data_IF_770714160549
#
_entry.id   IF_770714160549
#
_cell.length_a   1.000
_cell.length_b   1.000
_cell.length_c   1.000
_cell.angle_alpha   90.00
_cell.angle_beta   90.00
_cell.angle_gamma   90.00
#
_symmetry.space_group_name_H-M   'P 1'
#
loop_
_entity.id
_entity.type
_entity.pdbx_description
1 polymer ?
#
# COMPACT_ATOMS: atom_id res chain seq x y z
N UNK A 1 43.44 -5.93 15.01
CA UNK A 1 42.48 -5.02 15.23
C UNK A 1 42.21 -4.76 13.72
N UNK A 2 42.92 -5.05 12.68
CA UNK A 2 42.78 -5.11 11.35
C UNK A 2 41.29 -6.17 11.22
N UNK A 3 40.81 -7.20 11.65
CA UNK A 3 39.75 -8.29 11.64
C UNK A 3 38.29 -7.55 12.12
N UNK A 4 38.39 -6.70 13.68
CA UNK A 4 37.75 -6.10 14.12
C UNK A 4 36.89 -4.44 12.92
N UNK A 5 37.59 -4.28 12.36
CA UNK A 5 37.33 -2.93 11.77
C UNK A 5 37.10 -3.80 10.28
N UNK A 6 37.28 -4.78 9.99
CA UNK A 6 36.22 -5.46 9.08
C UNK A 6 35.45 -6.00 9.16
N UNK A 7 35.10 -6.48 10.13
CA UNK A 7 33.60 -6.89 10.96
C UNK A 7 32.30 -5.60 10.82
N UNK A 8 33.26 -4.70 11.47
CA UNK A 8 32.19 -3.50 11.78
C UNK A 8 31.99 -2.97 10.69
N UNK A 9 32.97 -2.62 9.55
CA UNK A 9 32.84 -2.10 8.11
C UNK A 9 31.78 -3.20 7.20
N UNK A 10 31.69 -4.41 7.76
CA UNK A 10 30.65 -5.42 7.07
C UNK A 10 29.45 -5.15 7.76
N UNK A 11 29.34 -5.00 9.23
CA UNK A 11 27.92 -4.42 9.88
C UNK A 11 27.24 -3.38 9.01
N UNK A 12 28.09 -2.66 9.28
CA UNK A 12 27.25 -0.97 8.44
C UNK A 12 27.16 -1.00 7.23
N UNK A 13 27.86 -1.84 6.49
CA UNK A 13 27.24 -2.12 5.10
C UNK A 13 26.17 -2.99 5.07
N UNK A 14 25.99 -4.09 6.06
CA UNK A 14 24.43 -4.77 6.20
C UNK A 14 23.46 -4.17 6.40
N UNK A 15 23.72 -2.92 7.31
CA UNK A 15 22.75 -2.09 7.87
C UNK A 15 22.38 -0.95 6.60
N UNK A 16 23.09 -0.49 6.14
CA UNK A 16 23.09 0.65 5.36
C UNK A 16 22.47 -0.35 3.85
N UNK A 17 22.12 -0.70 3.73
CA UNK A 17 21.93 -2.11 2.46
C UNK A 17 20.08 -2.45 3.48
N UNK A 18 20.09 -3.06 4.43
CA UNK A 18 18.55 -2.93 5.09
C UNK A 18 17.72 -1.81 4.99
N UNK A 19 18.70 -0.38 5.87
CA UNK A 19 17.44 0.44 5.58
C UNK A 19 17.46 1.15 4.39
N UNK A 20 18.26 0.76 3.09
CA UNK A 20 18.24 0.86 1.75
C UNK A 20 16.35 0.75 1.34
N UNK A 21 16.74 -1.13 1.54
CA UNK A 21 15.93 -2.20 1.44
C UNK A 21 14.30 -1.51 2.02
N UNK A 22 14.85 -1.13 3.25
CA UNK A 22 13.44 -0.62 4.04
C UNK A 22 12.88 0.34 3.21
N UNK A 23 13.50 1.46 2.82
CA UNK A 23 12.84 2.87 2.43
C UNK A 23 12.35 2.48 0.86
N UNK A 24 12.90 1.30 0.25
CA UNK A 24 12.25 0.75 -0.99
C UNK A 24 10.65 0.06 -0.21
N UNK A 25 10.63 -0.79 0.44
CA UNK A 25 9.85 -1.45 0.45
C UNK A 25 8.50 -0.66 1.15
N UNK A 26 8.46 -0.06 2.46
CA UNK A 26 7.64 0.99 2.90
C UNK A 26 7.32 1.96 2.13
N UNK A 27 5.53 1.82 2.70
CA UNK A 27 4.57 2.81 2.07
C UNK A 27 4.53 4.39 2.68
N UNK A 28 4.61 5.44 2.35
CA UNK A 28 4.71 6.86 2.72
C UNK A 28 3.63 7.39 2.33
N UNK A 29 2.85 7.22 2.95
CA UNK A 29 1.11 7.90 3.12
C UNK A 29 0.88 8.83 3.13
N UNK A 30 0.41 9.78 1.99
CA UNK A 30 -0.09 11.17 2.04
C UNK A 30 -1.46 11.39 1.79
N UNK A 31 -1.98 12.35 2.63
CA UNK A 31 -2.94 12.53 2.52
C UNK A 31 -3.62 13.43 1.06
N UNK A 32 -2.58 14.23 1.29
CA UNK A 32 -2.88 15.00 -0.73
C UNK A 32 -2.71 13.77 -2.04
N UNK A 33 -2.00 12.75 -1.90
CA UNK A 33 -2.07 12.28 -2.97
C UNK A 33 -3.10 11.17 -2.30
N UNK A 34 -3.59 10.18 -1.46
CA UNK A 34 -4.56 9.49 -1.51
C UNK A 34 -5.99 10.27 -1.92
N UNK A 35 -6.34 12.02 -0.96
CA UNK A 35 -7.11 12.66 -1.89
C UNK A 35 -7.12 13.03 -3.44
N UNK A 36 -6.18 12.74 -4.35
CA UNK A 36 -5.54 12.98 -5.81
C UNK A 36 -6.22 11.72 -6.58
N UNK A 37 -5.83 10.55 -5.70
CA UNK A 37 -6.14 9.32 -6.24
C UNK A 37 -7.46 9.12 -5.94
N UNK A 38 -8.30 9.28 -5.23
CA UNK A 38 -9.15 8.74 -4.73
C UNK A 38 -10.65 9.56 -5.74
N UNK A 39 -9.76 10.79 -6.03
CA UNK A 39 -10.92 11.95 -7.03
C UNK A 39 -10.60 11.05 -8.16
N UNK A 40 -9.37 10.76 -9.01
CA UNK A 40 -9.51 9.98 -10.16
C UNK A 40 -10.36 8.32 -9.94
N UNK A 41 -10.42 8.20 -8.99
CA UNK A 41 -10.97 6.70 -8.67
C UNK A 41 -12.56 6.88 -9.24
N UNK A 42 -13.10 8.17 -7.87
CA UNK A 42 -14.55 8.51 -7.92
C UNK A 42 -15.15 9.08 -9.60
N UNK A 43 -13.98 9.82 -10.45
CA UNK A 43 -14.42 10.02 -11.74
C UNK A 43 -14.26 8.75 -12.64
N UNK A 44 -13.21 7.62 -12.25
CA UNK A 44 -13.47 6.69 -13.23
C UNK A 44 -14.41 5.47 -13.02
N UNK A 45 -14.99 5.31 -11.55
CA UNK A 45 -16.04 4.08 -11.96
C UNK A 45 -17.53 5.16 -12.00
N UNK A 46 -17.40 6.41 -11.87
CA UNK A 46 -18.58 7.29 -12.78
C UNK A 46 -18.61 7.64 -13.65
N UNK A 47 -17.66 7.17 -14.58
CA UNK A 47 -17.60 7.53 -16.24
C UNK A 47 -17.57 5.98 -16.79
N UNK A 48 -17.09 4.96 -16.18
CA UNK A 48 -17.00 3.91 -16.58
C UNK A 48 -17.94 2.91 -16.42
N UNK A 49 -18.65 2.75 -14.98
CA UNK A 49 -19.89 2.01 -14.56
C UNK A 49 -20.32 3.20 -13.97
N UNK A 50 -22.01 2.57 -13.85
CA UNK A 50 -22.88 3.06 -13.08
C UNK A 50 -22.80 3.71 -11.70
N UNK A 51 -21.95 3.29 -10.95
CA UNK A 51 -21.51 3.43 -10.04
C UNK A 51 -21.01 2.63 -9.04
N UNK A 52 -20.45 2.64 -7.85
CA UNK A 52 -20.32 1.23 -7.02
C UNK A 52 -21.06 1.38 -5.67
N UNK A 53 -22.00 -0.19 -5.98
CA UNK A 53 -22.73 -0.22 -4.93
C UNK A 53 -21.53 -1.04 -3.29
N UNK A 54 -22.23 -0.24 -2.04
CA UNK A 54 -21.10 -0.98 -1.03
C UNK A 54 -22.30 -1.23 -0.16
N UNK A 55 -22.09 -2.37 0.36
CA UNK A 55 -22.27 -3.18 1.21
C UNK A 55 -22.07 -4.05 2.34
N UNK A 56 -22.63 -4.01 3.72
CA UNK A 56 -21.71 -4.46 4.96
C UNK A 56 -20.64 -3.75 5.86
N UNK A 57 -20.57 -2.18 5.47
CA UNK A 57 -19.67 -1.22 5.74
C UNK A 57 -19.75 -0.80 7.09
N UNK A 58 -21.72 -1.03 7.73
CA UNK A 58 -21.41 -0.73 9.39
C UNK A 58 -20.71 -1.90 10.35
N UNK A 59 -20.75 -2.99 9.83
CA UNK A 59 -19.89 -4.37 10.06
C UNK A 59 -18.52 -4.13 10.16
N UNK A 60 -17.89 -3.60 9.46
CA UNK A 60 -16.57 -2.89 9.30
C UNK A 60 -16.42 -1.89 10.52
N UNK A 61 -16.96 -0.95 10.16
CA UNK A 61 -17.10 -0.09 11.15
C UNK A 61 -17.10 -0.12 12.45
N UNK A 62 -17.91 -1.33 13.10
CA UNK A 62 -17.90 -1.49 14.14
C UNK A 62 -16.73 -2.31 14.84
N UNK A 63 -16.66 -3.34 13.78
CA UNK A 63 -15.43 -4.23 14.26
C UNK A 63 -13.71 -3.17 14.28
N UNK A 64 -13.72 -2.16 13.53
CA UNK A 64 -12.68 -0.99 13.54
C UNK A 64 -12.32 -0.82 14.88
N UNK A 65 -12.90 -0.47 15.22
CA UNK A 65 -13.12 0.51 17.02
C UNK A 65 -12.46 -0.10 17.71
N UNK A 66 -12.48 -1.88 17.70
CA UNK A 66 -11.70 -2.52 18.94
C UNK A 66 -10.71 -3.46 17.92
N UNK A 67 -10.77 -3.87 16.91
CA UNK A 67 -9.59 -4.89 16.22
C UNK A 67 -8.70 -4.37 14.96
N UNK A 68 -7.74 -4.86 14.75
CA UNK A 68 -6.72 -4.65 14.25
C UNK A 68 -7.78 -5.59 12.48
N UNK A 69 -8.07 -4.90 11.58
CA UNK A 69 -9.02 -5.10 10.11
C UNK A 69 -7.81 -5.81 9.60
N UNK A 70 -7.55 -7.15 8.94
CA UNK A 70 -6.60 -8.12 7.68
C UNK A 70 -7.94 -7.88 6.84
N UNK A 71 -7.84 -7.03 5.27
CA UNK A 71 -8.88 -7.60 4.17
C UNK A 71 -8.10 -8.08 3.20
N UNK A 72 -8.74 -9.41 2.62
CA UNK A 72 -8.20 -10.44 1.94
C UNK A 72 -9.36 -10.66 0.96
N UNK A 73 -9.38 -9.76 -0.04
CA UNK A 73 -10.17 -9.97 -1.41
C UNK A 73 -9.93 -11.09 -1.98
N UNK A 74 -11.11 -11.20 -2.69
CA UNK A 74 -11.00 -12.48 -4.02
C UNK A 74 -9.98 -10.97 -5.04
N UNK A 75 -8.99 -11.80 -5.43
CA UNK A 75 -7.81 -10.96 -6.09
C UNK A 75 -8.25 -11.68 -7.43
N UNK A 76 -9.02 -11.26 -8.17
CA UNK A 76 -9.44 -11.79 -10.13
C UNK A 76 -8.43 -10.76 -10.96
N UNK A 77 -8.67 -9.17 -10.54
CA UNK A 77 -8.11 -8.08 -10.85
C UNK A 77 -7.63 -7.38 -9.99
N UNK A 78 -6.75 -6.26 -10.56
CA UNK A 78 -6.66 -5.14 -10.12
C UNK A 78 -7.68 -3.98 -9.57
N UNK A 79 -8.58 -4.45 -10.32
CA UNK A 79 -10.01 -3.69 -10.07
C UNK A 79 -10.29 -3.87 -8.67
N UNK A 80 -10.02 -5.03 -7.84
CA UNK A 80 -10.69 -5.50 -6.94
C UNK A 80 -10.31 -4.80 -5.72
N UNK A 81 -8.54 -4.71 -5.38
CA UNK A 81 -8.16 -3.69 -4.77
C UNK A 81 -8.67 -2.44 -4.32
N UNK A 82 -8.63 -1.74 -6.20
CA UNK A 82 -8.90 -0.13 -5.64
C UNK A 82 -10.52 -0.58 -5.51
N UNK A 83 -11.64 -1.05 -5.96
CA UNK A 83 -12.87 -0.75 -5.41
C UNK A 83 -12.59 -0.72 -4.05
N UNK A 84 -12.31 -2.15 -3.35
CA UNK A 84 -11.93 -2.02 -1.46
C UNK A 84 -11.65 -0.80 -0.97
N UNK A 85 -10.61 0.03 -1.56
CA UNK A 85 -9.95 1.26 -0.84
C UNK A 85 -10.69 2.00 -1.29
N UNK A 86 -11.50 2.61 -2.39
CA UNK A 86 -11.95 3.34 -2.54
C UNK A 86 -13.15 3.51 -1.53
N UNK A 87 -13.73 2.02 -1.57
CA UNK A 87 -15.06 1.68 -0.46
C UNK A 87 -15.00 1.97 0.45
N UNK A 88 -13.68 2.04 1.28
CA UNK A 88 -13.54 2.18 2.41
C UNK A 88 -13.59 3.43 2.81
N UNK A 89 -12.83 4.07 1.98
CA UNK A 89 -12.34 6.09 1.97
C UNK A 89 -13.48 6.73 2.02
N UNK A 90 -14.64 6.08 1.02
CA UNK A 90 -15.81 6.72 0.63
C UNK A 90 -16.92 6.71 1.93
N UNK A 91 -16.86 5.79 2.60
CA UNK A 91 -17.26 5.31 3.99
C UNK A 91 -16.76 6.34 5.12
N UNK A 92 -15.78 6.77 4.97
CA UNK A 92 -14.73 7.82 5.69
C UNK A 92 -13.93 6.83 6.98
N UNK A 93 -14.04 5.32 5.94
CA UNK A 93 -13.04 4.59 6.67
C UNK A 93 -11.47 4.99 6.49
N UNK A 94 -10.70 4.31 7.25
CA UNK A 94 -9.34 4.40 7.08
C UNK A 94 -8.76 3.34 5.86
N UNK A 95 -8.62 3.99 4.86
CA UNK A 95 -7.92 2.67 3.78
C UNK A 95 -6.50 1.67 3.99
N UNK A 96 -6.41 1.01 3.79
CA UNK A 96 -5.61 -0.58 4.32
C UNK A 96 -4.45 0.11 3.51
N UNK A 97 -3.39 -0.73 3.75
CA UNK A 97 -1.89 -0.59 3.13
C UNK A 97 -2.05 -1.91 2.45
N UNK A 98 -1.97 -1.42 0.60
CA UNK A 98 -2.07 -2.42 0.07
C UNK A 98 -0.81 -2.76 -0.04
N UNK A 99 -0.51 -4.36 -0.53
CA UNK A 99 0.42 -5.31 -0.74
C UNK A 99 0.90 -5.36 -2.34
N UNK A 100 1.84 -4.70 -2.95
CA UNK A 100 2.16 -4.53 -4.13
C UNK A 100 3.54 -5.59 -4.50
N UNK A 101 3.36 -5.98 -5.97
CA UNK A 101 4.78 -6.67 -6.03
C UNK A 101 5.70 -5.52 -6.79
N UNK A 102 6.82 -6.18 -6.64
CA UNK A 102 7.94 -4.89 -7.00
C UNK A 102 8.30 -4.57 -8.88
N UNK A 103 7.30 -5.60 -9.13
CA UNK A 103 6.98 -4.87 -11.04
C UNK A 103 6.41 -3.51 -10.97
N UNK A 104 5.65 -3.38 -9.87
CA UNK A 104 4.70 -1.95 -9.83
C UNK A 104 5.76 -1.10 -9.33
N UNK A 105 6.76 -0.95 -8.83
CA UNK A 105 7.86 -0.19 -8.43
C UNK A 105 8.34 0.82 -9.47
N UNK A 106 7.68 1.29 -10.29
CA UNK A 106 8.38 2.15 -11.19
C UNK A 106 8.08 3.63 -11.32
N UNK A 107 9.14 4.14 -11.91
CA UNK A 107 9.49 5.47 -11.08
C UNK A 107 8.21 6.32 -11.92
N UNK A 108 7.90 7.16 -10.77
CA UNK A 108 6.53 7.90 -10.66
C UNK A 108 5.48 7.21 -10.84
N UNK A 109 4.92 6.17 -10.80
CA UNK A 109 3.82 5.40 -10.41
C UNK A 109 4.08 4.26 -8.78
N UNK A 110 5.36 4.28 -8.98
CA UNK A 110 5.87 3.34 -7.52
C UNK A 110 5.99 4.67 -6.25
N UNK A 111 6.26 5.98 -6.67
CA UNK A 111 5.93 7.03 -5.67
C UNK A 111 4.93 7.71 -5.43
N UNK A 112 3.73 7.40 -6.49
CA UNK A 112 2.08 7.94 -6.11
C UNK A 112 1.36 6.48 -5.27
N UNK A 113 2.15 5.50 -6.13
CA UNK A 113 1.01 4.01 -4.67
C UNK A 113 1.62 3.91 -3.56
N UNK A 114 3.16 4.27 -3.50
CA UNK A 114 3.32 4.21 -2.12
C UNK A 114 2.74 5.47 -1.24
N UNK A 115 2.56 6.50 -1.99
CA UNK A 115 1.73 7.49 -1.21
C UNK A 115 0.32 7.58 -0.82
N UNK A 116 -0.22 6.51 -1.71
CA UNK A 116 -1.66 5.99 -1.37
C UNK A 116 -2.01 4.22 -0.78
N UNK A 117 -0.54 4.64 0.15
CA UNK A 117 -0.49 3.24 1.16
C UNK A 117 -0.02 1.92 0.70
N UNK A 118 0.58 1.60 -0.74
CA UNK A 118 1.13 0.56 -1.43
C UNK A 118 2.46 0.16 -0.65
N UNK A 119 2.93 -0.70 -0.16
CA UNK A 119 3.85 -1.24 0.16
C UNK A 119 4.49 -2.59 -0.94
N UNK A 120 6.11 -2.60 -1.03
CA UNK A 120 6.47 -3.65 -2.20
C UNK A 120 7.29 -4.57 -1.88
N UNK A 121 6.51 -5.88 -2.08
CA UNK A 121 7.14 -7.02 -2.08
C UNK A 121 7.99 -7.59 -3.29
N UNK A 122 8.85 -7.96 -2.55
CA UNK A 122 10.00 -8.61 -3.64
C UNK A 122 9.65 -10.34 -3.74
N UNK A 123 9.28 -11.05 -4.84
CA UNK A 123 8.77 -12.27 -5.31
C UNK A 123 10.21 -13.04 -5.38
N UNK A 124 11.10 -12.57 -5.41
CA UNK A 124 12.35 -13.57 -5.51
C UNK A 124 13.03 -13.75 -3.99
N UNK A 125 12.63 -14.95 -3.35
CA UNK A 125 13.40 -15.08 -1.91
C UNK A 125 14.56 -16.38 -3.08
N UNK A 126 15.96 -15.45 -3.12
CA UNK A 126 16.81 -16.62 -3.33
C UNK A 126 17.81 -15.96 -2.39
#
# INVERSE_FOLDING_TARGET
>A
ITQLAQTEKSRMKKRLRAFQISNTVVANMSHRKLRIFYRILSWFWNRIYDGLEITGVNEVMVTSESHTLVYVPSHRSHIDYMALSYSLYKAGLMTPHIAAGDNLNLPMLGNFLRGSGAFFMRRSFR
#
